data_IF_349736921120
#
_entry.id   IF_349736921120
#
_cell.length_a   1.000
_cell.length_b   1.000
_cell.length_c   1.000
_cell.angle_alpha   90.00
_cell.angle_beta   90.00
_cell.angle_gamma   90.00
#
_symmetry.space_group_name_H-M   'P 1'
#
loop_
_entity.id
_entity.type
_entity.pdbx_description
1 polymer ?
#
# COMPACT_ATOMS: atom_id res chain seq x y z
N UNK A 1 -53.16 11.25 30.46
CA UNK A 1 -52.57 11.94 28.86
C UNK A 1 -51.21 11.90 29.10
N UNK A 2 -50.48 10.66 28.67
CA UNK A 2 -48.95 10.86 29.35
C UNK A 2 -48.27 11.20 27.72
N UNK A 3 -48.02 12.36 27.20
CA UNK A 3 -46.99 12.28 26.17
C UNK A 3 -45.94 11.41 25.91
N UNK A 4 -45.20 10.47 25.30
CA UNK A 4 -43.93 9.79 25.28
C UNK A 4 -43.28 10.89 24.17
N UNK A 5 -42.23 11.41 24.29
CA UNK A 5 -41.63 12.39 23.46
C UNK A 5 -40.18 11.01 23.28
N UNK A 6 -39.96 10.53 22.23
CA UNK A 6 -39.34 9.52 21.76
C UNK A 6 -38.49 10.40 21.51
N UNK A 7 -37.13 9.90 22.01
CA UNK A 7 -35.55 10.33 21.90
C UNK A 7 -35.12 9.47 20.50
N UNK A 8 -34.96 9.94 19.18
CA UNK A 8 -34.39 9.51 18.15
C UNK A 8 -33.00 9.65 18.65
N UNK A 9 -32.32 8.32 18.99
CA UNK A 9 -30.96 8.03 18.83
C UNK A 9 -30.16 7.79 17.46
N UNK A 10 -29.60 9.25 17.04
CA UNK A 10 -28.66 9.65 15.72
C UNK A 10 -27.20 8.62 16.10
N UNK A 11 -27.27 7.60 15.77
CA UNK A 11 -26.09 6.73 15.93
C UNK A 11 -25.50 7.63 14.67
N UNK A 12 -24.57 8.24 14.38
CA UNK A 12 -23.65 8.36 13.29
C UNK A 12 -23.36 7.60 13.14
N UNK A 13 -23.43 7.02 11.80
CA UNK A 13 -22.52 5.62 11.08
C UNK A 13 -21.24 6.59 11.00
N UNK A 14 -20.10 5.77 11.64
CA UNK A 14 -18.91 5.63 10.81
C UNK A 14 -18.98 6.03 9.76
N UNK A 15 -17.79 7.01 8.68
CA UNK A 15 -18.44 6.60 7.00
C UNK A 15 -17.61 6.08 6.83
N UNK A 16 -17.88 5.14 6.23
CA UNK A 16 -17.29 3.88 5.37
C UNK A 16 -15.99 4.71 4.63
N UNK A 17 -14.92 4.20 4.75
CA UNK A 17 -13.73 4.68 4.52
C UNK A 17 -13.92 4.24 3.07
N UNK A 18 -13.81 5.65 1.89
CA UNK A 18 -13.62 5.55 0.87
C UNK A 18 -12.07 4.98 0.78
N UNK A 19 -12.15 3.58 0.18
CA UNK A 19 -11.05 2.73 0.06
C UNK A 19 -10.81 2.62 -1.19
N UNK A 20 -10.87 3.93 -2.29
CA UNK A 20 -11.05 3.73 -3.75
C UNK A 20 -9.78 5.27 -3.89
N UNK A 21 -9.20 4.93 -4.75
CA UNK A 21 -7.70 5.72 -5.56
C UNK A 21 -8.44 6.15 -6.83
N UNK A 22 -8.43 7.37 -7.41
CA UNK A 22 -7.98 7.77 -8.41
C UNK A 22 -6.84 7.19 -9.47
N UNK A 23 -6.93 5.97 -9.88
CA UNK A 23 -6.08 5.22 -10.99
C UNK A 23 -5.12 6.48 -11.78
N UNK A 24 -6.03 7.02 -12.66
CA UNK A 24 -5.41 7.96 -13.47
C UNK A 24 -4.31 8.98 -12.80
N UNK A 25 -4.96 9.64 -11.35
CA UNK A 25 -4.10 10.72 -11.15
C UNK A 25 -2.84 10.08 -10.44
N UNK A 26 -3.35 8.76 -9.74
CA UNK A 26 -1.75 8.18 -9.39
C UNK A 26 -0.91 7.30 -10.16
N UNK A 27 -1.39 7.27 -11.89
CA UNK A 27 -0.51 7.17 -12.34
C UNK A 27 0.39 8.17 -13.11
N UNK A 28 -0.26 9.30 -13.23
CA UNK A 28 0.78 10.60 -13.36
C UNK A 28 1.67 10.61 -12.45
N UNK A 29 1.33 10.56 -11.27
CA UNK A 29 2.09 10.80 -10.04
C UNK A 29 3.32 9.93 -9.31
N UNK A 30 2.67 8.81 -9.74
CA UNK A 30 3.72 7.82 -8.84
C UNK A 30 5.12 7.58 -9.68
N UNK A 31 5.66 8.00 -10.37
CA UNK A 31 6.67 8.05 -11.10
C UNK A 31 7.99 7.33 -9.92
N UNK A 32 8.21 7.89 -8.74
CA UNK A 32 9.16 7.94 -7.97
C UNK A 32 9.30 5.46 -7.70
N UNK A 33 8.08 5.56 -7.45
CA UNK A 33 7.09 4.25 -7.15
C UNK A 33 7.33 3.51 -7.97
N UNK A 34 7.52 3.62 -9.30
CA UNK A 34 7.57 2.76 -10.83
C UNK A 34 9.23 2.59 -10.52
N UNK A 35 9.94 3.63 -10.66
CA UNK A 35 11.09 3.05 -10.85
C UNK A 35 12.09 2.69 -9.58
N UNK A 36 11.29 2.20 -8.44
CA UNK A 36 11.74 1.39 -7.05
C UNK A 36 11.47 0.00 -7.61
N UNK A 37 10.20 0.08 -8.38
CA UNK A 37 9.39 -1.52 -8.69
C UNK A 37 10.01 -2.06 -9.75
N UNK A 38 10.83 -1.17 -10.93
CA UNK A 38 11.70 -1.86 -11.61
C UNK A 38 12.81 -2.34 -11.18
N UNK A 39 13.72 -1.97 -10.00
CA UNK A 39 14.89 -2.33 -9.40
C UNK A 39 14.53 -3.73 -8.38
N UNK A 40 13.33 -3.57 -7.78
CA UNK A 40 12.67 -4.91 -7.09
C UNK A 40 12.48 -5.80 -7.76
N UNK A 41 12.02 -5.89 -9.20
CA UNK A 41 11.73 -6.56 -10.15
C UNK A 41 13.09 -7.72 -10.89
N UNK A 42 14.15 -7.04 -10.52
CA UNK A 42 15.21 -7.55 -10.85
C UNK A 42 15.95 -8.58 -9.84
N UNK A 43 14.90 -8.65 -8.61
CA UNK A 43 15.28 -9.64 -7.83
C UNK A 43 14.78 -10.68 -7.48
N UNK A 44 13.55 -10.61 -8.68
CA UNK A 44 12.77 -11.79 -8.71
C UNK A 44 13.51 -12.38 -9.70
N UNK A 45 13.67 -14.05 -9.31
CA UNK A 45 14.48 -15.55 -9.88
C UNK A 45 13.38 -15.91 -11.17
N UNK A 46 12.85 -15.79 -11.86
CA UNK A 46 11.63 -15.82 -12.86
C UNK A 46 12.54 -16.70 -14.17
N UNK A 47 11.68 -17.48 -14.91
CA UNK A 47 12.45 -18.14 -15.93
C UNK A 47 11.38 -17.92 -17.29
N UNK A 48 10.27 -17.61 -16.80
CA UNK A 48 9.07 -16.84 -17.60
C UNK A 48 7.66 -17.45 -17.91
N UNK A 49 8.08 -19.18 -17.15
CA UNK A 49 6.62 -19.76 -17.03
C UNK A 49 6.26 -19.97 -16.44
N UNK A 50 6.49 -19.19 -14.83
CA UNK A 50 5.52 -19.03 -13.65
C UNK A 50 3.88 -18.44 -13.27
N UNK A 51 3.90 -18.69 -12.48
CA UNK A 51 2.37 -18.20 -11.87
C UNK A 51 2.94 -17.06 -10.72
N UNK A 52 2.63 -15.52 -11.12
CA UNK A 52 2.64 -14.77 -9.91
C UNK A 52 2.00 -14.43 -9.49
N UNK A 53 2.15 -13.64 -7.97
CA UNK A 53 1.52 -12.68 -7.42
C UNK A 53 1.43 -11.31 -7.47
N UNK A 54 1.08 -10.12 -7.81
CA UNK A 54 1.17 -8.95 -8.02
C UNK A 54 0.17 -8.21 -6.82
N UNK A 55 0.60 -8.10 -5.24
CA UNK A 55 -0.03 -8.27 -4.22
C UNK A 55 -0.11 -6.58 -3.67
N UNK A 56 -1.32 -5.96 -4.18
CA UNK A 56 -1.57 -4.85 -4.09
C UNK A 56 -1.17 -3.80 -5.58
N UNK A 57 -1.60 -4.03 -6.55
CA UNK A 57 -1.68 -4.07 -8.01
C UNK A 57 -1.57 -2.52 -8.52
N UNK A 58 -2.41 -2.35 -7.82
CA UNK A 58 -3.18 -0.69 -7.97
C UNK A 58 -3.09 -0.52 -9.23
N UNK A 59 -2.97 0.42 -10.16
CA UNK A 59 -3.37 1.14 -11.75
C UNK A 59 -2.53 0.20 -12.44
N UNK A 60 -1.88 -1.36 -12.42
CA UNK A 60 -1.31 -2.56 -13.29
C UNK A 60 0.01 -2.02 -13.91
N UNK A 61 0.13 -0.87 -13.61
CA UNK A 61 1.31 -0.44 -14.38
C UNK A 61 2.78 -1.89 -13.95
N UNK A 62 3.23 -1.76 -12.48
CA UNK A 62 4.15 -2.78 -12.27
C UNK A 62 3.62 -4.33 -12.74
N UNK A 63 1.73 -4.26 -12.31
CA UNK A 63 1.33 -5.72 -13.16
C UNK A 63 1.69 -6.25 -14.45
N UNK A 64 1.98 -4.72 -15.39
CA UNK A 64 2.15 -5.18 -16.93
C UNK A 64 3.74 -4.96 -16.64
N UNK A 65 5.11 -4.78 -15.96
CA UNK A 65 6.12 -5.17 -15.95
C UNK A 65 6.34 -7.01 -16.10
N UNK A 66 5.40 -7.25 -14.85
CA UNK A 66 5.33 -8.49 -14.47
C UNK A 66 5.02 -9.53 -15.60
N UNK A 67 3.68 -9.29 -16.09
CA UNK A 67 3.50 -9.88 -17.09
C UNK A 67 4.35 -10.10 -18.33
N UNK A 68 5.11 -9.26 -18.55
CA UNK A 68 6.39 -9.27 -19.40
C UNK A 68 7.32 -10.29 -19.07
N UNK A 69 7.93 -10.12 -18.03
CA UNK A 69 8.68 -11.23 -17.31
C UNK A 69 8.26 -12.64 -17.13
N UNK A 70 6.94 -13.21 -17.11
CA UNK A 70 6.41 -14.60 -17.44
C UNK A 70 5.61 -14.21 -18.41
N UNK A 71 6.07 -14.35 -19.69
CA UNK A 71 5.30 -14.62 -21.50
C UNK A 71 4.07 -16.02 -21.34
N UNK A 72 5.50 -16.85 -20.82
CA UNK A 72 4.53 -18.45 -20.66
C UNK A 72 3.51 -18.33 -19.59
N UNK A 73 3.81 -17.68 -18.68
CA UNK A 73 3.30 -17.58 -17.47
C UNK A 73 1.85 -16.99 -16.91
N UNK A 74 1.39 -16.95 -16.14
CA UNK A 74 0.27 -15.73 -15.52
C UNK A 74 0.42 -15.19 -14.42
N UNK A 75 -0.27 -14.03 -14.85
CA UNK A 75 -0.14 -12.96 -13.20
C UNK A 75 -1.58 -12.75 -12.38
N UNK A 76 -1.32 -13.22 -11.14
CA UNK A 76 -3.14 -12.67 -10.50
C UNK A 76 -2.30 -11.28 -9.86
N UNK A 77 -3.30 -10.34 -10.15
CA UNK A 77 -3.20 -9.15 -9.42
C UNK A 77 -4.38 -8.89 -8.17
N UNK A 78 -4.13 -8.23 -7.09
CA UNK A 78 -4.97 -8.34 -5.83
C UNK A 78 -4.82 -6.80 -5.22
N UNK A 79 -5.96 -6.27 -5.35
CA UNK A 79 -6.00 -5.28 -4.88
C UNK A 79 -7.14 -4.34 -4.10
N UNK A 80 -6.98 -4.08 -2.52
CA UNK A 80 -8.35 -3.81 -1.70
C UNK A 80 -9.15 -2.60 -2.88
N UNK A 81 -8.83 -1.97 -3.71
CA UNK A 81 -9.89 -0.94 -4.19
C UNK A 81 -10.18 -1.29 -5.80
N UNK A 82 -11.58 -1.43 -5.71
CA UNK A 82 -11.97 -1.68 -6.78
C UNK A 82 -11.94 -0.97 -8.08
N UNK A 83 -11.57 0.01 -8.18
CA UNK A 83 -11.37 0.87 -9.38
C UNK A 83 -10.03 0.36 -9.73
N UNK A 84 -9.02 0.31 -9.05
CA UNK A 84 -8.21 -0.25 -8.85
C UNK A 84 -7.61 -1.61 -10.07
N UNK A 85 -8.28 -2.70 -9.29
CA UNK A 85 -8.61 -4.03 -9.84
C UNK A 85 -9.84 -3.97 -11.26
N UNK A 86 -10.19 -2.78 -11.50
CA UNK A 86 -11.19 -2.60 -12.45
C UNK A 86 -9.94 -2.08 -13.99
N UNK A 87 -9.15 -1.27 -13.75
CA UNK A 87 -8.71 -0.90 -14.35
C UNK A 87 -7.64 -1.49 -14.79
N UNK A 88 -6.73 -2.48 -13.50
CA UNK A 88 -5.86 -3.06 -14.35
C UNK A 88 -6.29 -4.75 -14.65
N UNK A 89 -7.64 -5.10 -14.52
CA UNK A 89 -8.08 -6.17 -15.63
C UNK A 89 -8.59 -5.28 -16.91
N UNK A 90 -9.12 -4.25 -17.03
CA UNK A 90 -9.55 -3.61 -18.20
C UNK A 90 -8.06 -3.55 -19.39
N UNK A 91 -6.96 -2.92 -18.52
CA UNK A 91 -5.74 -2.56 -19.49
C UNK A 91 -4.59 -3.41 -19.78
N UNK A 92 -4.95 -4.37 -19.13
CA UNK A 92 -3.87 -5.79 -19.28
C UNK A 92 -4.84 -7.04 -20.14
N UNK A 93 -6.51 -7.20 -20.31
CA UNK A 93 -7.27 -8.18 -20.61
C UNK A 93 -6.68 -9.58 -19.87
N UNK A 94 -6.79 -10.55 -20.84
CA UNK A 94 -6.75 -12.08 -20.75
C UNK A 94 -5.09 -12.53 -19.90
N UNK A 95 -3.94 -11.37 -19.85
CA UNK A 95 -2.72 -11.99 -19.37
C UNK A 95 -2.93 -11.79 -18.13
N UNK A 96 -3.65 -11.36 -17.29
CA UNK A 96 -3.99 -10.77 -16.23
C UNK A 96 -5.05 -11.15 -15.69
N UNK A 97 -5.75 -11.92 -13.92
CA UNK A 97 -7.00 -11.98 -13.43
C UNK A 97 -6.35 -11.29 -12.51
N UNK A 98 -7.29 -10.11 -12.71
CA UNK A 98 -7.31 -8.80 -11.33
C UNK A 98 -8.78 -9.14 -10.34
N UNK A 99 -8.45 -9.64 -9.21
CA UNK A 99 -9.04 -9.88 -8.14
C UNK A 99 -9.23 -8.45 -6.89
N UNK A 100 -10.15 -7.99 -6.46
CA UNK A 100 -10.57 -6.97 -5.30
C UNK A 100 -10.99 -8.05 -3.85
N UNK A 101 -9.70 -8.19 -3.37
CA UNK A 101 -9.63 -8.46 -1.92
C UNK A 101 -8.71 -7.65 -0.93
N UNK A 102 -8.82 -8.06 0.30
CA UNK A 102 -7.48 -7.78 1.60
C UNK A 102 -6.82 -9.06 1.26
N UNK A 103 -5.60 -8.75 1.25
CA UNK A 103 -4.47 -9.20 1.55
C UNK A 103 -4.35 -10.28 2.52
N UNK A 104 -4.88 -9.71 3.88
CA UNK A 104 -5.23 -11.02 4.90
C UNK A 104 -6.20 -12.25 4.55
N UNK A 105 -6.94 -11.88 3.77
CA UNK A 105 -7.89 -12.89 3.62
C UNK A 105 -7.84 -13.39 1.94
N UNK A 106 -6.53 -13.56 1.52
CA UNK A 106 -6.10 -13.72 0.83
C UNK A 106 -6.93 -15.32 -0.10
N UNK A 107 -7.07 -15.33 -1.51
CA UNK A 107 -7.39 -16.85 -1.65
C UNK A 107 -7.15 -16.45 -3.26
N UNK A 108 -6.58 -17.35 -3.90
CA UNK A 108 -6.13 -17.09 -5.08
C UNK A 108 -6.93 -19.13 -5.48
N UNK A 109 -6.83 -18.81 -7.14
CA UNK A 109 -7.16 -19.98 -7.60
C UNK A 109 -6.67 -21.51 -7.42
N UNK A 110 -4.64 -21.09 -7.49
CA UNK A 110 -4.47 -21.85 -7.26
C UNK A 110 -2.84 -21.34 -6.49
N UNK A 111 -1.75 -21.98 -5.93
CA UNK A 111 -0.82 -21.27 -4.99
C UNK A 111 0.28 -20.96 -6.07
N UNK A 112 0.94 -19.38 -6.33
CA UNK A 112 1.81 -18.86 -6.88
C UNK A 112 3.24 -19.61 -6.78
N UNK A 113 4.11 -19.78 -7.94
CA UNK A 113 6.09 -19.46 -7.41
C UNK A 113 6.54 -18.35 -7.03
N UNK A 114 5.47 -17.40 -7.25
CA UNK A 114 6.56 -16.11 -6.59
C UNK A 114 5.29 -14.91 -6.20
N UNK A 115 5.69 -13.75 -5.49
CA UNK A 115 4.61 -12.91 -4.72
C UNK A 115 5.81 -11.62 -5.21
N UNK A 116 5.19 -10.60 -5.65
CA UNK A 116 5.78 -9.22 -5.90
C UNK A 116 4.76 -8.41 -5.16
N UNK A 117 5.36 -7.21 -4.56
CA UNK A 117 4.73 -6.12 -3.74
C UNK A 117 5.27 -4.97 -3.94
N UNK A 118 4.51 -4.06 -3.97
CA UNK A 118 5.52 -2.19 -4.64
C UNK A 118 4.50 -1.64 -3.83
N UNK A 119 4.93 -0.62 -2.71
CA UNK A 119 4.15 0.33 -1.92
C UNK A 119 2.27 0.20 -1.54
N UNK A 120 2.75 -1.22 -1.05
CA UNK A 120 1.83 -1.58 -0.21
C UNK A 120 1.39 -1.90 0.95
N UNK A 121 2.51 -2.91 1.81
CA UNK A 121 2.44 -3.29 2.86
C UNK A 121 2.35 -2.07 4.18
N UNK A 122 2.52 -1.16 3.92
CA UNK A 122 2.40 -0.08 5.15
C UNK A 122 1.00 -0.19 5.04
N UNK A 123 0.29 0.04 4.29
CA UNK A 123 -1.29 0.49 4.20
C UNK A 123 -1.57 -0.99 5.39
N UNK A 124 -1.08 -2.18 5.19
CA UNK A 124 -1.93 -3.35 6.26
C UNK A 124 -1.57 -3.27 7.58
N UNK A 125 -2.56 -3.38 8.85
CA UNK A 125 -2.30 -3.09 9.91
C UNK A 125 -1.94 -3.74 10.21
N UNK A 126 -1.98 -5.17 10.26
CA UNK A 126 -1.56 -6.22 10.51
C UNK A 126 -0.93 -7.62 9.47
N UNK A 127 0.48 -6.92 10.00
CA UNK A 127 1.46 -7.60 9.34
C UNK A 127 1.03 -9.32 9.54
N UNK A 128 1.45 -9.67 10.93
CA UNK A 128 1.73 -10.90 11.19
C UNK A 128 0.32 -11.77 10.44
N UNK A 129 -0.64 -11.65 9.66
CA UNK A 129 -1.77 -12.20 9.14
C UNK A 129 -1.35 -11.70 7.73
N UNK A 130 -1.54 -10.66 6.81
CA UNK A 130 -0.55 -10.56 5.70
C UNK A 130 0.46 -11.57 5.39
N UNK A 131 1.40 -11.92 6.22
CA UNK A 131 2.51 -12.65 5.60
C UNK A 131 1.90 -14.33 6.03
N UNK A 132 0.98 -14.24 7.07
CA UNK A 132 0.39 -15.79 7.10
C UNK A 132 -0.31 -16.24 5.50
N UNK A 133 -0.99 -14.92 5.05
CA UNK A 133 -2.05 -15.32 4.25
C UNK A 133 -0.89 -15.09 2.56
N UNK A 134 0.41 -14.63 2.75
CA UNK A 134 0.63 -15.07 1.63
C UNK A 134 1.75 -15.60 1.27
N UNK A 135 1.91 -16.73 2.72
CA UNK A 135 2.68 -17.45 3.16
C UNK A 135 1.79 -18.75 2.39
N UNK A 136 0.74 -19.03 2.67
CA UNK A 136 -0.22 -19.67 2.46
C UNK A 136 -0.44 -19.59 0.81
N UNK A 137 -0.49 -18.33 0.03
CA UNK A 137 -0.55 -18.73 -1.32
C UNK A 137 0.93 -18.89 -1.90
N UNK A 138 1.85 -19.31 -1.48
CA UNK A 138 2.61 -19.62 -2.48
C UNK A 138 3.09 -21.22 -2.83
N UNK A 139 3.62 -21.44 -3.08
CA UNK A 139 3.92 -23.21 -3.44
C UNK A 139 5.35 -23.26 -2.91
N UNK A 140 5.41 -24.09 -2.02
CA UNK A 140 6.50 -24.44 -1.08
C UNK A 140 8.23 -24.13 -2.09
N UNK A 141 8.88 -23.33 -1.34
CA UNK A 141 10.44 -22.64 -2.04
C UNK A 141 10.11 -21.27 -2.57
N UNK A 142 8.87 -21.14 -3.04
CA UNK A 142 8.10 -20.24 -3.57
C UNK A 142 8.56 -18.38 -3.26
N UNK A 143 8.93 -18.03 -4.01
CA UNK A 143 9.65 -16.42 -3.91
C UNK A 143 8.92 -15.09 -3.33
N UNK A 144 9.12 -14.55 -2.12
CA UNK A 144 8.47 -13.04 -1.80
C UNK A 144 9.86 -11.93 -2.08
N UNK A 145 9.39 -11.19 -3.01
CA UNK A 145 10.04 -9.95 -3.16
C UNK A 145 9.07 -8.47 -3.25
N UNK A 146 9.22 -7.87 -1.92
CA UNK A 146 8.36 -6.34 -1.97
C UNK A 146 9.31 -5.83 -1.53
N UNK A 147 8.82 -4.38 -1.56
CA UNK A 147 8.98 -3.41 -1.15
C UNK A 147 7.99 -2.14 -0.56
N UNK A 148 7.62 -1.68 0.48
CA UNK A 148 7.37 -0.25 0.97
C UNK A 148 7.32 0.60 1.70
N UNK A 149 6.90 1.58 2.36
CA UNK A 149 7.47 2.49 3.15
C UNK A 149 7.70 1.52 4.44
N UNK A 150 9.23 1.54 5.15
CA UNK A 150 9.33 1.29 6.65
C UNK A 150 9.82 2.41 7.31
N UNK A 151 10.34 2.25 8.77
CA UNK A 151 10.45 2.65 10.03
C UNK A 151 11.42 3.98 9.28
N UNK A 152 10.82 5.28 9.82
CA UNK A 152 10.91 6.49 9.41
C UNK A 152 10.58 7.16 8.10
N UNK A 153 9.99 6.28 7.47
CA UNK A 153 9.55 6.61 5.79
C UNK A 153 8.68 7.93 5.99
N UNK A 154 9.37 9.40 5.85
CA UNK A 154 8.32 10.61 5.45
C UNK A 154 7.88 10.89 7.14
N UNK A 155 8.91 10.98 7.85
CA UNK A 155 8.68 11.13 9.13
C UNK A 155 8.70 12.32 9.06
N UNK A 156 9.56 13.60 8.58
CA UNK A 156 9.21 14.96 8.95
C UNK A 156 7.84 15.25 8.59
N UNK A 157 7.48 14.93 7.06
CA UNK A 157 6.29 15.17 6.56
C UNK A 157 5.12 14.82 6.91
N UNK A 158 5.34 13.60 7.75
CA UNK A 158 4.15 13.38 8.83
C UNK A 158 3.93 14.20 9.99
N UNK A 159 4.92 14.71 10.77
CA UNK A 159 5.09 15.49 11.74
C UNK A 159 3.84 16.67 11.57
N UNK A 160 4.90 17.66 10.08
CA UNK A 160 4.03 18.34 9.85
C UNK A 160 2.65 18.27 9.84
N UNK A 161 1.99 17.28 8.90
CA UNK A 161 0.59 16.89 8.44
C UNK A 161 -0.20 16.68 9.93
N UNK A 162 0.43 15.94 10.53
CA UNK A 162 -0.12 15.75 12.22
C UNK A 162 -0.27 17.02 13.03
N UNK A 163 0.85 17.95 12.96
CA UNK A 163 0.48 18.97 13.91
C UNK A 163 -0.48 19.91 13.24
N UNK A 164 -0.77 20.06 11.64
CA UNK A 164 -1.78 20.63 11.02
C UNK A 164 -2.60 20.18 11.37
N UNK A 165 -3.01 18.58 11.61
CA UNK A 165 -4.38 18.05 11.64
C UNK A 165 -4.82 17.98 13.04
N UNK A 166 -4.20 18.59 14.33
CA UNK A 166 -4.23 18.55 15.34
C UNK A 166 -4.59 19.85 15.67
N UNK A 167 -4.41 20.99 14.88
CA UNK A 167 -4.51 22.46 15.11
C UNK A 167 -5.83 22.85 14.23
N UNK A 168 -6.63 24.15 14.87
CA UNK A 168 -7.95 24.69 14.47
C UNK A 168 -8.97 24.07 14.20
N UNK A 169 -9.39 24.48 12.76
CA UNK A 169 -10.75 23.89 12.30
C UNK A 169 -10.90 22.41 11.96
N UNK A 170 -9.50 21.88 11.81
CA UNK A 170 -9.13 20.14 11.50
C UNK A 170 -8.99 19.30 12.68
N UNK A 171 -8.48 19.71 13.80
CA UNK A 171 -8.40 19.10 15.32
C UNK A 171 -10.29 18.33 15.36
N UNK A 172 -11.13 18.36 14.69
CA UNK A 172 -12.17 17.71 15.31
C UNK A 172 -12.35 16.40 14.30
N UNK A 173 -11.83 16.48 13.50
CA UNK A 173 -11.81 15.44 12.21
C UNK A 173 -10.58 14.43 12.87
N UNK A 174 -10.08 14.53 13.12
CA UNK A 174 -8.56 13.64 13.45
C UNK A 174 -8.96 13.51 15.14
N UNK A 175 -9.51 13.45 15.84
CA UNK A 175 -9.55 12.83 17.32
C UNK A 175 -9.26 11.47 17.48
N UNK A 176 -8.69 11.03 18.51
CA UNK A 176 -8.39 9.70 18.14
C UNK A 176 -7.62 9.02 16.99
N UNK A 177 -7.46 9.65 15.78
CA UNK A 177 -7.08 9.21 14.96
C UNK A 177 -5.20 8.86 15.19
N UNK A 178 -4.66 7.81 14.46
CA UNK A 178 -3.58 7.28 14.94
C UNK A 178 -2.56 7.32 13.37
N UNK A 179 -2.95 7.85 12.31
CA UNK A 179 -2.39 7.99 11.35
C UNK A 179 -3.35 6.24 10.49
N UNK A 180 -2.64 6.56 9.14
CA UNK A 180 -2.94 5.20 8.64
C UNK A 180 -1.78 4.42 8.43
N UNK A 181 -0.51 4.43 8.75
CA UNK A 181 0.32 3.30 7.96
C UNK A 181 1.34 2.80 9.31
N UNK A 182 1.79 1.66 8.22
CA UNK A 182 2.29 0.34 9.33
C UNK A 182 3.97 0.62 8.88
N UNK A 183 4.30 2.07 9.30
CA UNK A 183 6.11 1.73 8.84
C UNK A 183 7.24 0.67 9.68
N UNK A 184 7.22 -0.26 9.23
CA UNK A 184 7.94 -1.18 10.30
C UNK A 184 9.10 -1.64 10.04
N UNK A 185 9.62 -1.68 10.95
CA UNK A 185 11.34 -1.96 11.10
C UNK A 185 11.71 -2.87 10.44
N UNK A 186 12.48 -3.58 9.96
CA UNK A 186 13.38 -4.68 9.37
C UNK A 186 13.12 -5.40 10.07
N UNK A 187 14.07 -5.47 11.51
CA UNK A 187 13.95 -6.46 12.68
C UNK A 187 12.93 -7.29 12.87
N UNK A 188 11.85 -6.55 12.80
CA UNK A 188 10.53 -6.92 13.62
C UNK A 188 9.76 -8.03 12.04
N UNK A 189 9.95 -7.13 11.04
CA UNK A 189 9.53 -7.64 9.63
C UNK A 189 10.03 -8.89 9.49
N UNK A 190 11.37 -9.19 10.13
CA UNK A 190 12.14 -10.46 9.48
C UNK A 190 11.51 -11.49 11.03
N UNK A 191 11.27 -11.31 12.04
CA UNK A 191 10.54 -12.07 13.06
C UNK A 191 9.25 -12.50 12.53
N UNK A 192 8.61 -10.93 11.82
CA UNK A 192 7.22 -11.96 11.71
C UNK A 192 7.23 -13.07 10.24
N UNK A 193 7.70 -12.57 9.62
CA UNK A 193 8.11 -13.38 8.06
C UNK A 193 8.63 -14.76 8.69
N UNK A 194 9.38 -14.80 9.51
CA UNK A 194 9.73 -16.37 9.92
C UNK A 194 9.07 -16.88 10.83
N UNK A 195 7.71 -16.28 11.64
CA UNK A 195 6.80 -16.62 12.52
C UNK A 195 5.99 -17.22 11.24
N UNK A 196 5.84 -16.27 10.37
CA UNK A 196 4.83 -17.12 9.08
C UNK A 196 5.19 -18.30 8.01
N UNK A 197 6.66 -18.68 8.56
CA UNK A 197 7.05 -19.80 7.92
C UNK A 197 7.74 -19.61 6.57
N UNK A 198 8.52 -18.70 6.39
CA UNK A 198 9.45 -17.93 5.83
C UNK A 198 10.94 -18.22 6.06
N UNK A 199 11.38 -18.51 5.23
CA UNK A 199 12.93 -18.97 5.14
C UNK A 199 14.11 -17.73 4.26
N UNK A 200 15.44 -17.84 4.26
CA UNK A 200 15.93 -17.01 3.48
C UNK A 200 15.93 -15.52 3.41
N UNK A 201 15.42 -15.20 4.76
CA UNK A 201 15.11 -13.51 4.78
C UNK A 201 15.89 -12.85 4.69
N UNK A 202 15.66 -11.93 3.81
CA UNK A 202 16.19 -10.56 4.14
C UNK A 202 15.47 -9.46 3.88
N UNK A 203 15.99 -8.29 5.04
CA UNK A 203 15.07 -7.86 5.27
C UNK A 203 15.85 -6.27 5.56
N UNK A 204 15.48 -4.84 4.81
CA UNK A 204 16.91 -3.64 5.54
C UNK A 204 15.85 -2.56 5.21
N UNK A 205 16.03 -1.45 5.57
CA UNK A 205 16.01 0.04 5.53
C UNK A 205 16.74 0.76 4.28
N UNK A 206 16.02 1.29 3.34
CA UNK A 206 16.65 2.34 2.84
C UNK A 206 16.56 3.75 2.52
N UNK A 207 17.20 4.54 2.83
CA UNK A 207 16.72 6.14 3.10
C UNK A 207 17.13 6.44 1.11
N UNK A 208 15.57 6.65 0.59
CA UNK A 208 15.52 7.71 -0.65
C UNK A 208 15.27 8.81 -0.81
N UNK A 209 15.74 9.57 -0.17
CA UNK A 209 14.89 10.63 -0.17
C UNK A 209 14.32 11.38 -1.74
N UNK A 210 13.35 12.50 -1.84
CA UNK A 210 13.15 12.34 -3.08
C UNK A 210 12.53 14.38 -2.42
N UNK A 211 13.14 15.09 -4.17
CA UNK A 211 12.61 16.40 -4.04
C UNK A 211 11.58 16.41 -5.16
N UNK A 212 10.22 17.44 -4.67
CA UNK A 212 8.88 17.61 -5.58
C UNK A 212 9.21 18.86 -6.37
N UNK A 213 9.30 19.36 -7.31
CA UNK A 213 9.01 20.70 -7.30
C UNK A 213 7.91 20.78 -7.58
N UNK A 214 6.51 20.17 -7.82
CA UNK A 214 5.33 20.64 -7.93
C UNK A 214 4.62 19.40 -6.79
N UNK A 215 4.57 19.48 -5.67
CA UNK A 215 4.19 18.91 -4.51
C UNK A 215 2.78 18.47 -4.41
N UNK A 216 2.14 19.40 -4.61
CA UNK A 216 0.57 19.44 -4.62
C UNK A 216 -0.20 17.99 -4.68
N UNK A 217 -0.40 17.62 -5.69
CA UNK A 217 -0.80 16.57 -6.75
C UNK A 217 -0.09 15.49 -6.49
N UNK A 218 0.90 15.45 -6.37
CA UNK A 218 2.11 14.20 -5.25
C UNK A 218 0.82 13.92 -4.03
N UNK A 219 0.95 15.12 -2.96
CA UNK A 219 1.04 15.58 -1.54
C UNK A 219 -0.43 14.67 -1.44
N UNK A 220 -1.60 15.43 -2.35
CA UNK A 220 -3.18 14.97 -2.68
C UNK A 220 -3.40 13.79 -1.98
N UNK A 221 -2.91 13.11 -3.53
CA UNK A 221 -2.85 11.89 -3.75
C UNK A 221 -2.06 10.80 -3.68
N UNK A 222 -0.88 10.61 -2.72
CA UNK A 222 0.36 9.80 -2.59
C UNK A 222 0.43 9.55 -0.45
N UNK A 223 0.83 11.09 -0.32
CA UNK A 223 0.83 11.21 0.97
C UNK A 223 -0.47 11.52 2.34
N UNK A 224 -1.22 12.35 1.49
CA UNK A 224 -2.65 12.99 2.60
C UNK A 224 -3.99 12.20 2.06
N UNK A 225 -3.79 11.15 1.19
CA UNK A 225 -5.22 10.73 0.59
C UNK A 225 -6.23 10.08 1.41
N UNK A 226 -5.20 9.48 3.10
CA UNK A 226 -6.00 9.28 4.20
C UNK A 226 -6.52 10.29 5.11
N UNK A 227 -5.76 11.21 5.15
CA UNK A 227 -6.27 12.24 6.27
C UNK A 227 -6.96 13.06 5.19
N UNK A 228 -7.60 13.39 3.93
CA UNK A 228 -8.29 13.97 3.61
C UNK A 228 -10.00 13.09 3.12
N UNK A 229 -9.91 11.60 3.57
CA UNK A 229 -10.77 11.18 3.65
C UNK A 229 -11.64 11.50 4.91
N UNK A 230 -11.10 11.92 6.18
CA UNK A 230 -11.39 12.53 7.45
C UNK A 230 -12.27 13.92 6.87
N UNK A 231 -11.56 14.56 5.88
CA UNK A 231 -12.63 15.70 5.89
C UNK A 231 -13.49 16.05 4.95
N UNK A 232 -14.17 17.02 5.45
CA UNK A 232 -15.24 17.26 4.47
C UNK A 232 -14.33 18.33 2.86
N UNK A 233 -15.05 18.04 1.74
CA UNK A 233 -14.26 18.43 0.66
C UNK A 233 -13.73 19.75 0.86
N UNK A 234 -14.35 21.06 1.23
CA UNK A 234 -14.36 21.85 1.23
C UNK A 234 -13.43 22.75 2.47
N UNK A 235 -12.35 21.47 3.39
CA UNK A 235 -11.66 21.65 4.32
C UNK A 235 -10.30 21.40 3.58
N UNK A 236 -10.40 20.37 1.95
CA UNK A 236 -9.10 19.57 2.09
C UNK A 236 -8.00 20.38 0.92
N UNK A 237 -8.56 21.50 0.63
CA UNK A 237 -7.81 22.75 -0.31
C UNK A 237 -7.23 23.19 0.67
N UNK A 238 -7.58 24.06 1.89
CA UNK A 238 -7.11 24.36 3.27
C UNK A 238 -6.16 23.53 4.10
N UNK A 239 -6.22 22.25 4.16
CA UNK A 239 -5.97 22.05 4.92
C UNK A 239 -4.40 21.30 4.01
N UNK A 240 -3.97 21.07 2.75
CA UNK A 240 -2.81 20.52 2.21
C UNK A 240 -2.17 22.36 1.74
N UNK A 241 -2.93 22.94 1.33
CA UNK A 241 -2.25 24.09 2.06
C UNK A 241 -1.30 24.62 3.12
N UNK A 242 -1.90 24.70 3.96
CA UNK A 242 -1.59 24.74 5.37
C UNK A 242 -0.19 23.21 6.26
N UNK A 243 -0.38 22.57 5.29
CA UNK A 243 0.59 21.34 5.46
C UNK A 243 1.86 21.82 4.30
N UNK A 244 1.24 22.11 3.35
CA UNK A 244 2.97 22.69 2.54
C UNK A 244 3.33 23.77 2.36
N UNK A 245 2.31 24.74 3.30
CA UNK A 245 3.13 25.92 4.30
C UNK A 245 4.14 25.87 5.22
N UNK A 246 4.03 24.64 5.71
CA UNK A 246 5.19 24.22 7.26
C UNK A 246 6.16 23.39 6.28
N UNK A 247 6.14 22.70 5.29
CA UNK A 247 6.88 21.71 4.90
C UNK A 247 7.75 22.42 3.95
N UNK A 248 7.52 23.63 3.06
CA UNK A 248 8.91 24.54 2.48
C UNK A 248 8.72 24.32 0.91
N UNK A 249 9.34 24.38 0.06
CA UNK A 249 8.70 24.27 -1.39
C UNK A 249 10.83 24.86 -1.82
N UNK A 250 11.33 23.74 -2.39
CA UNK A 250 10.58 22.61 -2.86
C UNK A 250 10.35 21.69 -1.51
N UNK A 251 9.49 20.64 -1.76
CA UNK A 251 9.39 19.85 -0.94
C UNK A 251 10.02 18.77 -0.67
N UNK A 252 10.71 18.51 0.08
CA UNK A 252 11.65 17.49 0.72
C UNK A 252 10.92 16.18 1.39
N UNK A 253 11.07 15.21 0.91
CA UNK A 253 10.58 13.97 1.28
C UNK A 253 11.23 12.85 1.92
N UNK A 254 11.59 13.17 3.03
CA UNK A 254 12.39 11.95 3.61
C UNK A 254 11.97 10.31 3.41
N UNK A 255 12.00 9.58 2.19
CA UNK A 255 11.83 7.92 2.06
C UNK A 255 12.48 7.72 2.91
N UNK A 256 11.83 6.67 3.60
CA UNK A 256 12.96 5.25 4.07
C UNK A 256 12.25 3.71 3.38
N UNK A 257 12.66 3.24 2.60
CA UNK A 257 11.88 2.36 1.87
C UNK A 257 12.57 0.67 2.81
N UNK A 258 11.10 0.27 3.19
CA UNK A 258 11.64 -1.48 3.72
C UNK A 258 11.65 -2.28 2.81
N UNK A 259 12.67 -2.69 2.46
CA UNK A 259 12.75 -4.03 1.53
C UNK A 259 12.84 -5.36 2.01
N UNK A 260 11.95 -6.08 1.01
CA UNK A 260 11.56 -7.60 1.58
C UNK A 260 12.43 -8.79 0.66
N UNK A 261 12.88 -9.52 0.88
CA UNK A 261 13.15 -10.87 -0.25
C UNK A 261 13.08 -12.08 1.05
N UNK A 262 12.74 -13.31 0.34
CA UNK A 262 12.27 -14.03 1.22
C UNK A 262 11.58 -15.53 0.65
N UNK A 263 11.66 -16.80 1.46
CA UNK A 263 11.32 -18.15 0.59
C UNK A 263 10.19 -18.60 1.09
N UNK A 264 9.09 -18.81 0.94
CA UNK A 264 8.41 -19.66 1.71
C UNK A 264 9.40 -21.01 1.85
N UNK A 265 9.44 -21.56 3.44
CA UNK A 265 10.11 -22.85 3.77
C UNK A 265 9.52 -23.71 2.97
N UNK A 266 10.79 -24.78 1.92
CA UNK A 266 10.26 -26.17 1.23
C UNK A 266 9.59 -27.15 2.71
N UNK A 267 8.76 -28.07 1.69
CA UNK A 267 8.32 -29.05 2.48
C UNK A 267 9.48 -30.27 3.24
N UNK A 268 9.05 -30.27 3.97
CA UNK A 268 10.50 -31.01 5.06
C UNK A 268 10.17 -32.56 4.43
N UNK A 269 11.42 -32.82 4.21
CA UNK A 269 11.77 -34.36 3.33
C UNK A 269 11.65 -35.07 4.53
#
# INVERSE_FOLDING_TARGET
>A
MSGHTGGADQRKGTPATRLDWDAGTYDRVSAPQQAWAREQLQRLQLRGDEVVLDAGCGSGKVTAMLADLVPDGHVYAVDVAPSMVEHTQQALGPRVSAFCQDLTELTLPEPVDAIFSNATFHWVPDHPRLFAALAAALRPAGQLVAQCGGFGNIDRFRTLADEVARGGEFAPYFAGWKGPWNYARADITAERLSAAGFTDIDTWLEPRPTTLADPEPFVRTVCLVRHLDLLPAELEPSFISAVLARAGTPLLLDYVRLNIVARRAGEAR
#
